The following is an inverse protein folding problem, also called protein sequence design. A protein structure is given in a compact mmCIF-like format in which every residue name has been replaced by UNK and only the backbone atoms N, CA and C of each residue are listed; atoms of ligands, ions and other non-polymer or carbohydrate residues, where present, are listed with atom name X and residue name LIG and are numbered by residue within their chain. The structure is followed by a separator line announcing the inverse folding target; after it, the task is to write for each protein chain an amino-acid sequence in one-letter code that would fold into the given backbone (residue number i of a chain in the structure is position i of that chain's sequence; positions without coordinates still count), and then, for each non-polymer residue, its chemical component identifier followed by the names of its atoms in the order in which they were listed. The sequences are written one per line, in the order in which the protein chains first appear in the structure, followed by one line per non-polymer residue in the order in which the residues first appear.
data_IF_622074787135
#
_entry.id   IF_622074787135
#
_cell.length_a   1.000
_cell.length_b   1.000
_cell.length_c   1.000
_cell.angle_alpha   90.00
_cell.angle_beta   90.00
_cell.angle_gamma   90.00
#
_symmetry.space_group_name_H-M   'P 1'
#
loop_
_entity.id
_entity.type
_entity.pdbx_description
1 polymer ?
#
# COMPACT_ATOMS: atom_id res chain seq x y z
N UNK A 1 -1.94 68.66 -26.55
CA UNK A 1 -1.36 69.59 -27.57
C UNK A 1 -0.03 69.95 -27.76
N UNK A 2 1.15 68.81 -28.15
CA UNK A 2 0.69 69.23 -30.04
C UNK A 2 1.60 67.66 -30.52
N UNK A 3 1.59 67.15 -31.48
CA UNK A 3 2.05 66.47 -32.85
C UNK A 3 1.09 64.67 -32.46
N UNK A 4 -0.03 64.96 -32.54
CA UNK A 4 -0.79 63.89 -32.56
C UNK A 4 -1.32 64.29 -34.13
N UNK A 5 -0.08 64.50 -35.50
CA UNK A 5 -0.95 65.16 -36.59
C UNK A 5 0.51 65.01 -37.74
N UNK A 6 0.92 63.69 -37.92
CA UNK A 6 1.15 63.32 -39.51
C UNK A 6 1.43 62.19 -40.12
N UNK A 7 0.12 61.26 -39.52
CA UNK A 7 -0.53 60.41 -40.48
C UNK A 7 -1.72 60.41 -40.96
N UNK A 8 -1.85 61.22 -41.95
CA UNK A 8 -2.82 61.05 -42.81
C UNK A 8 -2.78 61.77 -44.47
N UNK A 9 -1.78 61.35 -45.09
CA UNK A 9 -1.79 61.40 -46.57
C UNK A 9 -1.02 59.96 -47.28
N UNK A 10 -2.08 59.39 -47.76
CA UNK A 10 -3.25 59.51 -48.41
C UNK A 10 -3.57 58.40 -49.15
N UNK A 11 -4.88 58.09 -49.38
CA UNK A 11 -5.34 57.13 -50.60
C UNK A 11 -5.50 55.28 -50.55
N UNK A 12 -6.50 55.32 -49.98
CA UNK A 12 -6.97 53.99 -50.79
C UNK A 12 -6.94 54.44 -52.38
N UNK A 13 -6.34 53.13 -52.68
CA UNK A 13 -6.36 52.93 -54.41
C UNK A 13 -6.22 51.17 -54.14
N UNK A 14 -7.92 50.24 -53.98
CA UNK A 14 -8.42 49.58 -54.33
C UNK A 14 -7.78 48.32 -55.86
N UNK A 15 -8.21 47.27 -55.88
CA UNK A 15 -7.63 45.91 -55.67
C UNK A 15 -7.02 45.32 -56.42
N UNK A 16 -6.03 44.40 -55.82
CA UNK A 16 -4.98 43.57 -57.28
C UNK A 16 -5.29 41.94 -56.40
N UNK A 17 -5.59 41.26 -57.08
CA UNK A 17 -6.12 40.33 -57.01
C UNK A 17 -4.71 38.85 -56.36
N UNK A 18 -5.39 38.39 -55.63
CA UNK A 18 -4.95 37.38 -54.36
C UNK A 18 -3.48 36.44 -55.20
N UNK A 19 -2.35 36.30 -54.85
CA UNK A 19 -1.26 35.65 -55.28
C UNK A 19 -1.54 34.30 -54.97
N UNK A 20 -1.46 33.27 -55.90
CA UNK A 20 -1.71 31.61 -55.33
C UNK A 20 -0.13 31.87 -54.80
N UNK A 21 0.21 30.98 -53.46
CA UNK A 21 1.16 30.50 -52.50
C UNK A 21 2.27 30.30 -53.28
N UNK A 22 3.41 30.99 -53.67
CA UNK A 22 4.43 31.19 -54.13
C UNK A 22 5.30 29.79 -53.59
N UNK A 23 5.97 29.05 -54.50
CA UNK A 23 6.33 27.74 -53.81
C UNK A 23 7.40 28.22 -52.59
N UNK A 24 8.43 29.41 -53.26
CA UNK A 24 9.35 29.71 -53.03
C UNK A 24 9.66 30.20 -51.21
N UNK A 25 8.22 30.92 -51.10
CA UNK A 25 7.84 31.45 -49.95
C UNK A 25 7.47 30.11 -48.61
N UNK A 26 6.76 29.16 -49.23
CA UNK A 26 6.28 27.92 -48.44
C UNK A 26 7.74 27.70 -47.89
N UNK A 27 8.64 27.24 -48.85
CA UNK A 27 10.10 26.59 -48.75
C UNK A 27 10.72 27.88 -47.48
N UNK A 28 10.65 29.30 -47.63
CA UNK A 28 11.56 29.90 -46.53
C UNK A 28 10.78 30.28 -45.50
N UNK A 29 9.58 30.06 -45.32
CA UNK A 29 8.72 30.22 -43.97
C UNK A 29 8.97 28.33 -43.61
N UNK A 30 9.12 27.38 -43.70
CA UNK A 30 9.45 26.05 -43.28
C UNK A 30 10.95 26.11 -42.86
N UNK A 31 11.48 26.50 -42.88
CA UNK A 31 13.25 26.68 -42.79
C UNK A 31 12.68 27.49 -41.91
N UNK A 32 12.70 28.85 -41.61
CA UNK A 32 12.30 29.74 -40.77
C UNK A 32 11.56 29.71 -39.21
N UNK A 33 10.04 28.30 -39.56
CA UNK A 33 9.97 27.48 -38.43
C UNK A 33 10.86 26.47 -37.75
N UNK A 34 11.37 25.93 -38.65
CA UNK A 34 12.31 24.92 -38.47
C UNK A 34 13.75 25.77 -37.72
N UNK A 35 13.87 26.45 -38.17
CA UNK A 35 15.19 27.40 -37.10
C UNK A 35 14.53 27.75 -35.66
N UNK A 36 13.32 28.64 -35.85
CA UNK A 36 12.38 29.12 -34.65
C UNK A 36 12.14 27.71 -33.50
N UNK A 37 12.23 26.61 -34.34
CA UNK A 37 12.13 25.62 -33.41
C UNK A 37 13.29 24.73 -32.69
N UNK A 38 14.57 25.35 -33.61
CA UNK A 38 15.81 24.90 -32.90
C UNK A 38 16.46 25.51 -32.07
N UNK A 39 15.70 27.15 -32.12
CA UNK A 39 16.04 28.42 -31.40
C UNK A 39 14.92 28.28 -29.78
N UNK A 40 14.12 27.85 -30.02
CA UNK A 40 13.55 27.50 -28.62
C UNK A 40 13.52 26.42 -28.03
N UNK A 41 14.09 25.28 -28.71
CA UNK A 41 14.30 23.90 -28.23
C UNK A 41 15.51 24.33 -27.34
N UNK A 42 16.69 25.11 -28.18
CA UNK A 42 17.93 25.14 -26.95
C UNK A 42 17.92 26.54 -26.69
N UNK A 43 17.00 26.99 -26.25
CA UNK A 43 16.60 27.78 -25.03
C UNK A 43 15.80 27.32 -23.89
N UNK A 44 15.35 26.33 -24.04
CA UNK A 44 14.24 25.38 -23.26
C UNK A 44 15.47 24.77 -22.62
N UNK A 45 16.66 24.22 -23.49
CA UNK A 45 17.36 23.38 -22.93
C UNK A 45 18.81 24.22 -21.98
N UNK A 46 18.56 25.33 -21.97
CA UNK A 46 20.09 25.61 -21.51
C UNK A 46 19.18 26.48 -19.91
N UNK A 47 17.60 26.94 -20.13
CA UNK A 47 17.10 27.30 -19.07
C UNK A 47 17.02 25.97 -18.38
N UNK A 48 16.40 24.99 -18.77
CA UNK A 48 16.38 23.56 -17.82
C UNK A 48 18.07 23.06 -17.40
N UNK A 49 18.87 23.42 -17.70
CA UNK A 49 20.28 22.91 -17.03
C UNK A 49 20.45 24.25 -16.09
N UNK A 50 20.29 25.80 -16.54
CA UNK A 50 20.33 26.84 -15.43
C UNK A 50 19.62 26.86 -13.98
N UNK A 51 18.19 26.04 -14.41
CA UNK A 51 17.29 25.56 -13.36
C UNK A 51 17.67 24.48 -12.45
N UNK A 52 18.46 23.98 -12.93
CA UNK A 52 18.96 22.12 -12.41
C UNK A 52 20.07 22.52 -11.23
N UNK A 53 21.06 23.35 -11.72
CA UNK A 53 22.18 23.88 -11.61
C UNK A 53 21.83 24.78 -10.28
N UNK A 54 21.15 25.76 -10.50
CA UNK A 54 20.51 26.85 -9.39
C UNK A 54 19.74 25.71 -8.25
N UNK A 55 18.52 24.64 -8.47
CA UNK A 55 17.94 23.92 -7.85
C UNK A 55 19.49 23.07 -6.50
N UNK A 56 19.87 22.53 -7.78
CA UNK A 56 20.91 22.08 -7.10
C UNK A 56 22.13 23.07 -5.76
N UNK A 57 22.31 24.27 -6.51
CA UNK A 57 23.56 25.01 -5.63
C UNK A 57 22.46 25.50 -4.30
N UNK A 58 20.99 25.94 -4.48
CA UNK A 58 20.50 26.28 -3.38
C UNK A 58 19.73 25.43 -2.18
N UNK A 59 19.89 24.11 -3.06
CA UNK A 59 19.48 22.91 -2.11
C UNK A 59 21.09 22.79 -1.18
N UNK A 60 22.45 22.80 -2.03
CA UNK A 60 23.37 23.13 -1.22
C UNK A 60 23.79 23.93 -0.09
N UNK A 61 23.51 25.23 0.04
CA UNK A 61 23.57 26.29 0.59
C UNK A 61 22.77 26.22 1.45
N UNK A 62 21.19 26.09 1.33
CA UNK A 62 20.48 25.76 1.81
C UNK A 62 20.75 24.09 3.37
N UNK A 63 21.29 23.87 2.94
CA UNK A 63 21.51 22.50 3.60
C UNK A 63 23.23 22.58 4.40
N UNK A 64 23.94 23.68 4.02
CA UNK A 64 24.93 24.17 4.23
C UNK A 64 24.58 25.07 5.56
N UNK A 65 23.54 25.92 5.25
CA UNK A 65 22.87 26.85 6.32
C UNK A 65 22.17 26.23 7.32
N UNK A 66 21.52 25.19 7.18
CA UNK A 66 20.99 24.39 8.56
C UNK A 66 22.10 23.53 8.81
N UNK A 67 23.33 23.11 8.80
CA UNK A 67 24.14 22.55 9.61
C UNK A 67 25.31 23.26 10.15
N UNK A 68 25.25 24.78 9.44
CA UNK A 68 26.03 25.41 10.40
C UNK A 68 25.04 26.53 11.18
N UNK A 69 23.91 26.51 10.81
CA UNK A 69 22.94 26.82 12.45
C UNK A 69 22.92 25.88 13.33
N UNK A 70 22.96 24.41 13.03
CA UNK A 70 22.87 23.15 13.74
C UNK A 70 24.21 23.23 14.64
N UNK A 71 25.31 23.49 14.24
CA UNK A 71 26.69 23.44 14.97
C UNK A 71 26.90 24.78 15.87
N UNK A 72 26.02 25.89 15.28
CA UNK A 72 26.10 27.51 16.28
C UNK A 72 25.22 26.53 17.39
N UNK A 73 23.98 26.37 17.59
CA UNK A 73 23.38 25.84 18.90
C UNK A 73 23.97 24.35 19.59
N UNK A 74 24.54 23.70 19.08
CA UNK A 74 25.32 22.79 19.14
C UNK A 74 26.41 23.01 20.02
N UNK A 75 27.35 24.57 19.28
CA UNK A 75 28.31 25.15 19.87
C UNK A 75 27.88 25.96 21.34
N UNK A 76 26.88 26.92 21.03
CA UNK A 76 25.99 27.53 22.05
C UNK A 76 26.10 26.71 23.46
N UNK A 77 25.23 25.69 22.98
CA UNK A 77 24.75 24.46 24.13
C UNK A 77 26.11 24.07 24.52
N UNK A 78 27.31 23.61 24.01
CA UNK A 78 28.56 23.44 24.41
C UNK A 78 28.92 24.49 25.43
N UNK A 79 28.74 25.32 24.97
CA UNK A 79 29.63 26.98 26.07
C UNK A 79 28.82 27.04 27.29
N UNK A 80 27.55 26.87 27.27
CA UNK A 80 26.76 27.58 28.47
C UNK A 80 27.16 26.36 29.60
N UNK A 81 26.82 24.99 28.50
CA UNK A 81 27.17 23.77 29.86
C UNK A 81 29.01 23.78 30.14
N UNK A 82 29.39 24.35 29.85
CA UNK A 82 30.96 24.32 30.13
C UNK A 82 31.03 25.69 31.18
N UNK A 83 30.38 26.63 30.65
CA UNK A 83 30.24 27.58 31.83
C UNK A 83 29.29 27.30 33.12
N UNK A 84 28.39 26.70 33.01
CA UNK A 84 27.75 26.08 34.25
C UNK A 84 28.84 24.89 34.82
N UNK A 85 29.05 24.77 34.36
CA UNK A 85 30.37 23.62 35.30
C UNK A 85 31.11 24.02 35.67
N UNK A 86 31.93 25.28 35.17
CA UNK A 86 32.37 25.88 35.45
C UNK A 86 32.27 26.83 36.96
N UNK A 87 30.64 27.26 36.78
CA UNK A 87 30.56 28.06 38.03
C UNK A 87 30.40 26.98 39.23
N UNK A 88 29.59 26.00 38.96
CA UNK A 88 29.45 24.89 39.98
C UNK A 88 30.16 24.57 40.64
N UNK A 89 31.69 24.51 40.08
CA UNK A 89 33.10 24.06 41.21
C UNK A 89 33.31 25.46 41.48
N UNK A 90 33.32 26.50 41.26
CA UNK A 90 33.93 27.77 41.54
C UNK A 90 32.90 27.86 42.89
N UNK A 91 31.76 27.97 42.72
CA UNK A 91 30.82 28.03 43.84
C UNK A 91 31.17 26.79 45.18
N UNK A 92 31.10 25.63 44.39
CA UNK A 92 31.67 24.13 45.13
C UNK A 92 32.94 24.44 46.58
N UNK A 93 33.67 25.17 45.52
CA UNK A 93 35.22 25.25 46.46
C UNK A 93 34.86 27.09 47.06
N UNK A 94 33.99 28.07 46.81
CA UNK A 94 33.56 28.89 47.72
C UNK A 94 32.74 28.07 49.04
N UNK A 95 31.89 27.66 48.72
CA UNK A 95 31.30 27.07 49.74
C UNK A 95 31.82 25.95 50.87
N UNK A 96 32.70 25.29 49.87
CA UNK A 96 33.50 24.19 50.71
C UNK A 96 34.86 24.98 51.56
N UNK A 97 35.55 26.11 51.47
CA UNK A 97 36.08 26.74 52.05
C UNK A 97 34.79 27.80 53.04
N UNK A 98 33.80 28.32 52.95
CA UNK A 98 33.12 28.80 54.07
C UNK A 98 32.86 27.58 55.30
N UNK A 99 32.34 26.35 54.55
CA UNK A 99 32.18 25.13 55.94
C UNK A 99 33.70 25.24 56.88
N UNK A 100 34.62 25.31 56.28
CA UNK A 100 35.51 25.33 57.13
C UNK A 100 35.86 26.08 58.04
N UNK A 101 34.96 27.24 58.44
CA UNK A 101 35.25 28.67 59.22
C UNK A 101 34.39 27.98 59.93
N UNK A 102 33.66 26.84 60.21
CA UNK A 102 33.21 26.16 61.30
C UNK A 102 32.36 27.35 62.37
N UNK A 103 31.86 28.64 61.71
CA UNK A 103 30.93 29.41 62.53
C UNK A 103 29.11 28.76 62.37
N UNK A 104 28.45 30.05 62.78
CA UNK A 104 27.05 28.90 62.99
C UNK A 104 26.64 29.10 62.30
N UNK A 105 26.95 29.90 60.77
CA UNK A 105 26.59 29.86 59.48
C UNK A 105 27.08 28.52 58.61
N UNK A 106 28.06 28.24 59.10
CA UNK A 106 28.97 27.12 58.34
C UNK A 106 28.15 25.83 58.83
N UNK A 107 27.85 26.00 60.62
CA UNK A 107 26.97 24.52 60.58
C UNK A 107 25.78 24.52 59.86
N UNK A 108 24.75 25.40 59.98
CA UNK A 108 23.48 25.85 58.78
C UNK A 108 23.34 25.46 57.85
N UNK A 109 24.93 25.79 57.09
CA UNK A 109 25.03 25.16 55.51
C UNK A 109 25.69 23.86 55.39
N UNK A 110 25.94 22.78 56.61
CA UNK A 110 26.18 22.10 56.70
C UNK A 110 25.00 21.04 56.53
N UNK A 111 24.46 21.52 57.51
CA UNK A 111 22.93 20.75 58.28
C UNK A 111 22.38 20.82 56.47
N UNK A 112 22.07 21.97 56.17
CA UNK A 112 21.32 22.29 54.69
C UNK A 112 21.69 21.64 53.16
N UNK A 113 23.06 21.27 53.09
CA UNK A 113 23.58 20.30 52.42
C UNK A 113 23.00 19.25 52.54
N UNK A 114 23.48 18.41 54.03
CA UNK A 114 23.34 17.12 54.25
C UNK A 114 21.76 16.33 53.89
N UNK A 115 20.38 17.83 54.30
CA UNK A 115 19.39 17.65 53.64
C UNK A 115 18.98 17.54 52.18
N UNK A 116 19.92 18.06 51.36
CA UNK A 116 19.79 18.16 50.27
C UNK A 116 20.57 17.41 50.05
N UNK A 117 21.48 16.27 50.22
CA UNK A 117 21.59 14.83 49.72
C UNK A 117 21.01 14.07 50.32
N UNK A 118 20.41 13.63 50.85
CA UNK A 118 19.29 13.20 51.41
C UNK A 118 18.04 13.21 50.66
N UNK A 119 17.38 14.66 50.21
CA UNK A 119 16.43 14.27 49.36
C UNK A 119 16.74 14.14 47.89
N UNK A 120 17.82 14.16 47.48
CA UNK A 120 18.23 14.35 46.14
C UNK A 120 18.93 12.53 45.57
N UNK A 121 19.12 11.79 47.31
CA UNK A 121 19.47 10.36 47.12
C UNK A 121 17.47 9.95 46.86
N UNK A 122 16.61 10.36 47.77
CA UNK A 122 15.48 9.64 47.47
C UNK A 122 14.65 9.71 46.25
N UNK A 123 14.69 11.02 45.37
CA UNK A 123 14.55 11.05 44.43
C UNK A 123 15.14 10.15 42.98
N UNK A 124 16.37 10.08 43.18
CA UNK A 124 16.97 9.24 42.34
C UNK A 124 16.01 7.84 42.54
N UNK A 125 16.15 7.41 44.22
CA UNK A 125 15.55 6.14 44.32
C UNK A 125 14.14 5.99 43.33
N UNK A 126 13.68 6.84 43.91
CA UNK A 126 12.04 7.14 42.93
C UNK A 126 12.04 6.94 41.42
N UNK A 127 13.01 7.96 41.39
CA UNK A 127 13.34 7.86 39.54
C UNK A 127 13.61 6.53 38.91
N UNK A 128 14.61 5.44 39.77
CA UNK A 128 14.97 4.18 39.46
C UNK A 128 13.89 3.30 39.27
N UNK A 129 12.74 3.59 40.62
CA UNK A 129 11.87 2.56 40.82
C UNK A 129 10.69 2.98 39.44
N UNK A 130 10.35 4.43 39.28
CA UNK A 130 9.77 4.79 38.18
C UNK A 130 10.05 3.89 36.85
N UNK A 131 11.41 4.11 36.40
CA UNK A 131 12.19 3.53 35.36
C UNK A 131 11.62 1.62 35.10
N UNK A 132 11.97 1.20 36.50
CA UNK A 132 11.97 -0.31 36.63
C UNK A 132 10.71 -0.64 35.90
N UNK A 133 9.17 -0.08 36.74
CA UNK A 133 8.48 0.23 36.18
C UNK A 133 7.28 0.36 34.79
N UNK A 134 8.14 1.47 34.58
CA UNK A 134 8.01 1.36 33.11
C UNK A 134 8.58 0.70 31.90
N UNK A 135 9.41 -0.21 32.82
CA UNK A 135 10.24 -1.42 31.76
C UNK A 135 9.12 -2.12 31.96
N UNK A 136 8.74 -2.86 33.05
CA UNK A 136 7.67 -4.08 33.35
C UNK A 136 6.27 -3.36 32.57
N UNK A 137 6.01 -2.37 32.20
CA UNK A 137 4.82 -2.00 31.65
C UNK A 137 4.89 -2.32 30.12
N UNK A 138 6.33 -1.80 29.53
CA UNK A 138 6.52 -2.26 28.12
C UNK A 138 6.42 -3.73 27.98
N UNK A 139 7.55 -4.25 28.96
CA UNK A 139 7.19 -5.30 28.49
C UNK A 139 5.70 -6.45 28.60
N UNK A 140 5.09 -5.95 29.63
CA UNK A 140 3.51 -6.28 29.38
C UNK A 140 2.87 -6.22 27.80
N UNK A 141 2.60 -4.90 27.12
CA UNK A 141 2.74 -4.33 26.29
C UNK A 141 2.89 -5.26 25.32
N UNK A 142 4.20 -5.48 25.12
CA UNK A 142 5.24 -6.67 24.46
C UNK A 142 4.39 -7.41 23.93
N UNK A 143 4.12 -8.40 24.88
CA UNK A 143 3.55 -9.66 25.53
C UNK A 143 2.30 -9.64 25.46
N UNK A 144 1.45 -8.73 25.66
CA UNK A 144 0.06 -8.57 24.93
C UNK A 144 0.29 -8.48 23.77
N UNK A 145 0.52 -7.67 22.92
CA UNK A 145 0.80 -7.78 21.41
C UNK A 145 0.70 -8.79 21.10
N UNK A 146 1.51 -9.95 21.27
CA UNK A 146 2.49 -10.71 20.93
C UNK A 146 1.25 -11.95 20.42
N UNK A 147 0.19 -11.86 22.33
CA UNK A 147 -1.02 -12.83 22.39
C UNK A 147 -1.66 -12.39 21.29
N UNK A 148 -2.30 -10.73 20.99
CA UNK A 148 -3.54 -10.68 20.15
C UNK A 148 -3.33 -10.86 18.75
N UNK A 149 -1.30 -10.76 18.23
CA UNK A 149 -1.10 -11.59 16.92
C UNK A 149 -1.11 -12.52 16.93
N UNK A 150 -1.27 -13.73 17.86
CA UNK A 150 -1.34 -15.36 18.16
C UNK A 150 -2.63 -15.53 18.19
N UNK A 151 -3.36 -14.73 18.70
CA UNK A 151 -5.11 -14.92 18.66
C UNK A 151 -6.00 -14.74 17.12
N UNK A 152 -5.52 -13.41 16.77
CA UNK A 152 -5.60 -13.13 15.19
C UNK A 152 -5.47 -14.30 14.30
N UNK A 153 -4.01 -15.28 14.05
CA UNK A 153 -3.87 -16.24 13.36
C UNK A 153 -4.74 -16.91 14.11
N UNK A 154 -4.56 -17.49 15.17
CA UNK A 154 -5.99 -18.77 15.44
C UNK A 154 -7.08 -18.87 15.16
N UNK A 155 -7.62 -17.44 14.84
CA UNK A 155 -9.05 -17.09 14.78
C UNK A 155 -9.11 -17.17 13.22
N UNK A 156 -7.98 -16.65 12.28
CA UNK A 156 -8.19 -17.25 10.99
C UNK A 156 -8.05 -18.72 10.86
N UNK A 157 -7.38 -19.30 11.44
CA UNK A 157 -7.28 -20.50 11.51
C UNK A 157 -8.33 -21.16 11.22
N UNK A 158 -9.42 -20.84 12.11
CA UNK A 158 -10.52 -21.70 12.73
C UNK A 158 -11.44 -21.31 11.57
N UNK A 159 -11.73 -19.74 11.44
CA UNK A 159 -12.56 -19.52 10.29
C UNK A 159 -12.23 -20.57 8.65
N UNK A 160 -10.67 -20.29 8.52
CA UNK A 160 -10.37 -21.30 7.25
C UNK A 160 -11.12 -22.55 7.43
N UNK A 161 -10.86 -23.41 8.20
CA UNK A 161 -11.21 -24.61 8.44
C UNK A 161 -12.53 -24.67 8.91
N UNK A 162 -13.60 -24.20 9.23
CA UNK A 162 -14.81 -24.01 9.45
C UNK A 162 -15.51 -23.80 7.23
N UNK A 163 -14.89 -22.91 7.05
CA UNK A 163 -14.78 -23.02 5.45
C UNK A 163 -15.06 -24.18 4.60
N UNK A 164 -13.58 -24.94 5.25
CA UNK A 164 -13.26 -26.05 4.37
C UNK A 164 -14.41 -27.19 4.82
N UNK A 165 -14.94 -27.24 6.02
CA UNK A 165 -15.31 -28.08 6.43
C UNK A 165 -17.39 -28.19 6.32
N UNK A 166 -17.54 -27.04 6.03
CA UNK A 166 -18.90 -26.37 5.07
C UNK A 166 -19.15 -27.24 3.53
N UNK A 167 -17.94 -26.97 3.29
CA UNK A 167 -17.68 -26.93 1.44
C UNK A 167 -17.65 -28.93 1.93
N UNK A 168 -16.84 -29.52 2.68
CA UNK A 168 -16.85 -30.91 2.38
C UNK A 168 -17.98 -31.58 2.73
N UNK A 169 -18.59 -30.83 3.74
CA UNK A 169 -20.37 -31.50 4.05
C UNK A 169 -20.85 -30.80 2.78
N UNK A 170 -20.97 -29.76 2.20
CA UNK A 170 -21.97 -29.90 1.20
C UNK A 170 -21.56 -30.66 -0.24
N UNK A 171 -20.36 -31.14 -0.59
CA UNK A 171 -19.71 -32.00 -1.66
C UNK A 171 -20.39 -33.34 -1.20
N UNK A 172 -20.20 -33.70 0.00
CA UNK A 172 -20.74 -35.23 0.36
C UNK A 172 -21.81 -35.20 0.56
N UNK A 173 -23.15 -34.31 0.48
CA UNK A 173 -24.23 -34.30 0.38
C UNK A 173 -24.88 -34.34 -1.06
N UNK A 174 -24.23 -33.95 -2.12
CA UNK A 174 -24.12 -33.76 -3.68
C UNK A 174 -23.78 -35.31 -3.66
N UNK A 175 -22.37 -36.07 -3.40
CA UNK A 175 -22.03 -37.47 -3.83
C UNK A 175 -23.37 -38.42 -3.58
N UNK A 176 -23.73 -38.10 -2.14
CA UNK A 176 -25.06 -39.12 -1.73
C UNK A 176 -26.34 -38.78 -2.53
N UNK A 177 -26.67 -37.83 -2.86
CA UNK A 177 -27.58 -37.27 -3.78
C UNK A 177 -28.01 -37.96 -5.24
N UNK A 178 -26.25 -37.90 -5.90
CA UNK A 178 -25.81 -38.53 -6.89
C UNK A 178 -25.95 -39.97 -6.87
N UNK A 179 -25.56 -40.69 -5.97
CA UNK A 179 -25.56 -41.88 -5.75
C UNK A 179 -26.77 -42.61 -5.58
N UNK A 180 -27.90 -41.91 -4.83
CA UNK A 180 -29.29 -42.27 -5.11
C UNK A 180 -30.05 -42.16 -6.38
N UNK A 181 -29.46 -41.44 -7.24
CA UNK A 181 -30.07 -40.95 -8.56
C UNK A 181 -29.72 -41.87 -9.60
N UNK A 182 -28.16 -41.87 -9.33
CA UNK A 182 -27.51 -43.14 -9.78
C UNK A 182 -28.04 -44.81 -9.62
N UNK A 183 -28.07 -45.06 -8.54
CA UNK A 183 -29.19 -46.24 -8.39
C UNK A 183 -30.67 -46.39 -8.40
N UNK A 184 -31.22 -45.50 -8.50
CA UNK A 184 -32.56 -45.25 -9.46
C UNK A 184 -33.00 -45.59 -10.75
N UNK A 185 -31.42 -44.64 -11.52
CA UNK A 185 -31.42 -45.00 -12.84
C UNK A 185 -30.89 -46.25 -13.44
N UNK A 186 -30.37 -46.84 -12.55
CA UNK A 186 -29.80 -48.43 -12.93
C UNK A 186 -31.28 -49.48 -12.76
N UNK A 187 -32.15 -48.71 -12.25
CA UNK A 187 -33.44 -49.50 -11.18
C UNK A 187 -34.15 -49.71 -12.61
N UNK A 188 -34.17 -48.48 -13.01
CA UNK A 188 -35.44 -47.86 -14.17
C UNK A 188 -35.08 -48.53 -15.40
N UNK A 189 -33.53 -48.82 -15.73
CA UNK A 189 -32.84 -48.89 -16.64
C UNK A 189 -33.35 -50.83 -16.96
N UNK A 190 -33.14 -51.30 -15.80
CA UNK A 190 -32.88 -53.09 -15.83
C UNK A 190 -34.50 -53.65 -15.77
N UNK A 191 -35.43 -52.69 -15.40
CA UNK A 191 -37.14 -52.59 -15.08
C UNK A 191 -37.39 -52.68 -16.50
N UNK A 192 -36.73 -51.82 -17.33
CA UNK A 192 -36.99 -51.35 -18.88
C UNK A 192 -36.83 -52.84 -19.45
N UNK A 193 -35.43 -52.60 -19.24
CA UNK A 193 -34.66 -54.29 -20.17
C UNK A 193 -35.67 -55.59 -19.89
N UNK A 194 -36.53 -55.53 -18.50
CA UNK A 194 -37.23 -56.48 -18.43
C UNK A 194 -38.65 -56.77 -18.90
N UNK A 195 -39.54 -55.45 -19.36
CA UNK A 195 -40.22 -55.04 -19.79
C UNK A 195 -40.02 -55.38 -21.38
N UNK A 196 -39.02 -54.94 -21.88
CA UNK A 196 -38.31 -54.75 -23.38
C UNK A 196 -38.63 -56.76 -23.45
N UNK A 197 -38.16 -57.76 -22.71
CA UNK A 197 -37.78 -58.81 -23.18
C UNK A 197 -38.95 -59.53 -22.88
N UNK A 198 -40.14 -59.52 -21.76
CA UNK A 198 -41.45 -59.62 -21.71
C UNK A 198 -42.27 -59.80 -23.19
N UNK A 199 -42.03 -58.19 -23.52
CA UNK A 199 -42.89 -57.81 -24.80
C UNK A 199 -42.44 -58.28 -26.18
N UNK A 200 -40.82 -58.54 -26.21
CA UNK A 200 -40.62 -59.46 -27.36
C UNK A 200 -41.20 -61.11 -27.15
N UNK A 201 -41.22 -61.37 -26.19
CA UNK A 201 -41.85 -63.01 -25.62
C UNK A 201 -42.82 -62.88 -26.27
N UNK A 202 -43.76 -62.13 -25.55
CA UNK A 202 -45.22 -62.26 -26.15
C UNK A 202 -45.12 -62.01 -27.53
N UNK A 203 -44.60 -60.96 -28.30
CA UNK A 203 -44.72 -61.12 -30.03
C UNK A 203 -44.71 -62.21 -30.30
N UNK A 204 -43.12 -63.18 -30.15
CA UNK A 204 -42.79 -64.12 -30.67
C UNK A 204 -43.86 -65.38 -30.42
N UNK A 205 -44.56 -65.18 -29.14
CA UNK A 205 -44.71 -66.62 -29.26
C UNK A 205 -46.70 -66.52 -29.22
N UNK A 206 -46.90 -65.28 -30.00
CA UNK A 206 -48.58 -64.84 -30.13
C UNK A 206 -48.40 -65.69 -31.74
N UNK A 207 -47.44 -66.18 -32.36
CA UNK A 207 -47.53 -66.43 -34.22
C UNK A 207 -47.76 -65.47 -35.19
N UNK A 208 -48.19 -64.71 -34.56
CA UNK A 208 -48.49 -63.37 -35.42
C UNK A 208 -47.08 -63.42 -36.20
N UNK A 209 -47.39 -63.20 -38.05
CA UNK A 209 -46.04 -63.01 -38.56
C UNK A 209 -45.54 -61.58 -38.71
N UNK A 210 -44.91 -61.51 -37.45
CA UNK A 210 -44.49 -59.93 -37.24
C UNK A 210 -43.05 -59.63 -38.45
N UNK A 211 -42.66 -60.48 -39.60
CA UNK A 211 -41.53 -60.31 -40.45
C UNK A 211 -42.48 -59.67 -41.52
N UNK A 212 -43.95 -60.31 -41.62
CA UNK A 212 -44.01 -59.37 -42.90
C UNK A 212 -44.86 -58.29 -42.91
N UNK A 213 -45.34 -57.69 -41.11
CA UNK A 213 -46.03 -56.31 -41.30
C UNK A 213 -44.64 -55.66 -40.78
N UNK A 214 -44.60 -54.35 -41.90
CA UNK A 214 -43.76 -53.57 -41.80
C UNK A 214 -43.43 -53.06 -40.13
N UNK A 215 -44.55 -52.30 -39.76
CA UNK A 215 -44.50 -51.69 -38.73
C UNK A 215 -44.17 -52.61 -37.25
N UNK A 216 -44.53 -53.71 -37.00
CA UNK A 216 -44.46 -55.06 -35.91
C UNK A 216 -43.13 -55.28 -35.82
N UNK A 217 -41.94 -54.74 -37.37
CA UNK A 217 -40.80 -55.52 -37.68
C UNK A 217 -39.85 -54.77 -37.27
N UNK A 218 -40.56 -53.51 -37.25
CA UNK A 218 -39.69 -52.11 -36.72
C UNK A 218 -39.60 -51.99 -35.05
N UNK A 219 -40.85 -52.46 -34.44
CA UNK A 219 -41.17 -52.51 -33.09
C UNK A 219 -40.34 -53.48 -32.37
N UNK A 220 -40.22 -54.27 -33.17
CA UNK A 220 -39.42 -55.76 -32.69
C UNK A 220 -37.74 -55.43 -32.63
N UNK A 221 -37.37 -54.94 -33.53
CA UNK A 221 -35.91 -54.31 -33.84
C UNK A 221 -35.46 -53.39 -33.28
N UNK A 222 -36.31 -52.35 -32.51
CA UNK A 222 -35.79 -51.20 -31.70
C UNK A 222 -36.01 -51.92 -30.45
N UNK A 223 -36.46 -52.59 -30.35
CA UNK A 223 -36.72 -53.39 -28.63
C UNK A 223 -35.42 -54.65 -28.79
N UNK A 224 -34.80 -55.04 -29.56
CA UNK A 224 -33.71 -55.84 -29.83
C UNK A 224 -32.19 -54.99 -29.38
N UNK A 225 -32.65 -53.74 -30.23
CA UNK A 225 -30.66 -52.87 -30.73
C UNK A 225 -30.76 -52.09 -28.90
N UNK A 226 -32.09 -51.86 -28.42
CA UNK A 226 -31.80 -51.09 -26.98
C UNK A 226 -31.05 -52.02 -26.39
N UNK A 227 -31.33 -53.16 -26.29
CA UNK A 227 -29.84 -54.21 -25.38
C UNK A 227 -28.68 -53.96 -25.04
N UNK A 228 -28.01 -53.24 -26.45
CA UNK A 228 -26.69 -53.55 -26.38
C UNK A 228 -26.34 -51.49 -26.37
N UNK A 229 -26.93 -50.76 -26.33
CA UNK A 229 -25.96 -49.45 -26.08
C UNK A 229 -25.66 -49.69 -24.39
N UNK A 230 -24.68 -49.98 -24.59
CA UNK A 230 -23.66 -50.20 -23.37
C UNK A 230 -22.42 -49.14 -23.44
#
# INVERSE_FOLDING_TARGET
MESLQRDLAAAAAEPEPEPEPNILMLLRLRDQMKQQLMECSTAVRASQEICHGHILEENFTMNNGQDLQRNVEEAKVSFQNKTLALQRIQLMVALRNKMKENDDDSRMITETMKRIVQLSMAVIEYQQQAREKEQKLLDIKRKRFSLKKAGEQKLLQIHTMMKKQKEEQASMKVTKMMEKIHNDFEREKQMTTIIQNVFQNIIIASRVNWAEDPSLREIVLQLEKNVNFI
#
